data_IF_362854529760
#
_entry.id   IF_362854529760
#
_cell.length_a   1.000
_cell.length_b   1.000
_cell.length_c   1.000
_cell.angle_alpha   90.00
_cell.angle_beta   90.00
_cell.angle_gamma   90.00
#
_symmetry.space_group_name_H-M   'P 1'
#
loop_
_entity.id
_entity.type
_entity.pdbx_description
1 polymer ?
#
# COMPACT_ATOMS: atom_id res chain seq x y z
N UNK A 1 -12.30 -21.01 -1.53
CA UNK A 1 -11.36 -20.18 -1.84
C UNK A 1 -10.02 -20.27 -1.36
N UNK A 2 -8.61 -20.26 -2.00
CA UNK A 2 -7.89 -21.23 -1.59
C UNK A 2 -7.16 -20.14 -0.75
N UNK A 3 -6.31 -20.68 0.51
CA UNK A 3 -5.91 -20.01 1.31
C UNK A 3 -4.71 -18.74 0.90
N UNK A 4 -4.78 -18.07 0.74
CA UNK A 4 -3.22 -16.43 0.74
C UNK A 4 -2.05 -17.67 1.28
N UNK A 5 -0.76 -17.67 0.66
CA UNK A 5 0.41 -17.97 0.94
C UNK A 5 1.11 -17.09 1.89
N UNK A 6 2.51 -17.52 1.97
CA UNK A 6 3.12 -15.96 3.11
C UNK A 6 3.35 -15.22 1.97
N UNK A 7 3.37 -15.82 0.86
CA UNK A 7 4.26 -14.71 -0.42
C UNK A 7 3.07 -13.56 -0.74
N UNK A 8 1.75 -14.09 -1.00
CA UNK A 8 0.62 -13.49 -1.11
C UNK A 8 0.00 -12.27 0.07
N UNK A 9 0.35 -13.06 1.36
CA UNK A 9 -0.15 -12.37 2.61
C UNK A 9 1.08 -10.90 2.43
N UNK A 10 1.98 -11.10 2.36
CA UNK A 10 3.31 -10.26 2.28
C UNK A 10 3.26 -8.76 1.54
N UNK A 11 3.17 -9.32 0.22
CA UNK A 11 2.80 -8.60 -1.16
C UNK A 11 1.55 -7.58 -0.64
N UNK A 12 0.54 -8.31 -0.52
CA UNK A 12 -0.68 -7.21 -0.29
C UNK A 12 -0.98 -6.59 0.82
N UNK A 13 0.06 -7.30 2.18
CA UNK A 13 -0.03 -6.98 3.51
C UNK A 13 1.58 -5.43 3.25
N UNK A 14 1.83 -5.17 2.46
CA UNK A 14 3.16 -4.32 2.43
C UNK A 14 2.58 -3.51 1.39
N UNK A 15 2.06 -3.70 0.04
CA UNK A 15 1.32 -2.87 -1.33
C UNK A 15 0.71 -2.01 -0.17
N UNK A 16 -0.58 -2.49 0.53
CA UNK A 16 -1.79 -1.68 1.33
C UNK A 16 -1.14 -1.17 2.30
N UNK A 17 -0.14 -1.44 3.26
CA UNK A 17 0.61 -0.98 4.13
C UNK A 17 1.41 0.37 3.83
N UNK A 18 1.88 0.41 2.61
CA UNK A 18 2.76 1.58 1.75
C UNK A 18 1.53 2.50 1.67
N UNK A 19 0.06 2.21 0.95
CA UNK A 19 -0.41 2.90 0.85
C UNK A 19 -1.58 3.78 1.56
N UNK A 20 -1.40 3.24 2.86
CA UNK A 20 -2.22 3.61 3.87
C UNK A 20 -1.67 4.57 4.81
N UNK A 21 -0.05 3.89 5.01
CA UNK A 21 1.00 4.80 5.44
C UNK A 21 1.12 6.30 4.45
N UNK A 22 1.24 6.47 3.59
CA UNK A 22 1.13 7.92 2.60
C UNK A 22 0.04 8.21 2.52
N UNK A 23 -1.24 8.21 2.53
CA UNK A 23 -2.50 8.56 2.74
C UNK A 23 -2.93 8.88 4.58
N UNK A 24 -3.07 7.92 4.44
CA UNK A 24 -4.19 8.25 5.98
C UNK A 24 -3.44 7.86 6.92
N UNK A 25 -2.38 7.33 7.55
CA UNK A 25 -1.52 7.62 8.62
C UNK A 25 -1.00 8.85 8.62
N UNK A 26 -0.01 9.33 7.59
CA UNK A 26 0.73 10.77 7.61
C UNK A 26 -0.27 12.00 7.52
N UNK A 27 -1.67 11.83 7.14
CA UNK A 27 -2.60 12.34 7.17
C UNK A 27 -3.17 12.72 8.64
N UNK A 28 -3.46 11.84 9.27
CA UNK A 28 -3.84 11.61 10.84
C UNK A 28 -2.61 12.45 11.78
N UNK A 29 -1.32 12.17 11.14
CA UNK A 29 -0.09 12.42 11.79
C UNK A 29 -0.12 14.75 11.80
N UNK A 30 -0.52 14.76 10.57
CA UNK A 30 -0.55 16.43 10.54
C UNK A 30 -1.83 16.71 10.88
N UNK A 31 -2.99 16.22 11.21
CA UNK A 31 -4.06 16.69 12.04
C UNK A 31 -3.50 16.81 13.35
N UNK A 32 -2.91 15.81 13.90
CA UNK A 32 -2.55 15.74 15.35
C UNK A 32 -1.34 16.90 15.69
N UNK A 33 -0.51 16.68 14.74
CA UNK A 33 0.44 18.34 14.45
C UNK A 33 -0.22 19.40 14.44
N UNK A 34 -1.48 19.76 14.27
CA UNK A 34 -1.95 21.32 13.87
C UNK A 34 -1.15 22.31 13.93
N UNK A 35 -1.37 23.12 13.71
CA UNK A 35 -0.59 24.42 13.11
C UNK A 35 -0.11 24.73 13.50
N UNK A 36 1.14 25.26 12.68
CA UNK A 36 1.36 25.72 11.22
C UNK A 36 0.97 24.67 10.31
N UNK A 37 1.42 22.96 10.98
CA UNK A 37 0.96 22.41 9.53
C UNK A 37 -0.53 21.56 9.32
N UNK A 38 -0.60 21.30 8.24
CA UNK A 38 -2.19 20.50 7.64
C UNK A 38 -1.67 19.88 6.22
N UNK A 39 -2.61 18.90 5.89
CA UNK A 39 -2.58 18.19 4.59
C UNK A 39 -2.36 18.83 3.63
N UNK A 40 -3.09 19.60 3.57
CA UNK A 40 -3.13 20.80 2.42
C UNK A 40 -3.11 22.11 2.54
N UNK A 41 -2.11 23.40 1.82
CA UNK A 41 -2.08 24.27 2.41
C UNK A 41 -3.45 25.47 2.29
N UNK A 42 -3.56 26.03 3.18
CA UNK A 42 -4.43 26.83 3.98
C UNK A 42 -4.03 28.24 3.84
N UNK A 43 -5.26 29.28 3.45
CA UNK A 43 -4.41 30.35 3.11
C UNK A 43 -5.73 31.27 3.81
N UNK A 44 -5.12 32.38 4.25
CA UNK A 44 -6.32 33.42 4.85
C UNK A 44 -7.40 34.23 3.96
N UNK A 45 -8.14 35.07 4.12
CA UNK A 45 -8.84 35.83 3.65
C UNK A 45 -7.99 36.91 2.62
N UNK A 46 -6.70 37.30 3.00
CA UNK A 46 -5.98 37.85 1.96
C UNK A 46 -5.12 37.00 1.36
N UNK A 47 -4.93 35.53 1.18
CA UNK A 47 -4.47 34.62 0.10
C UNK A 47 -2.98 34.87 0.72
N UNK A 48 -2.94 34.72 2.23
CA UNK A 48 -1.17 34.69 2.72
C UNK A 48 -1.69 32.84 3.14
N UNK A 49 -0.42 32.30 3.28
CA UNK A 49 -0.47 30.55 3.34
C UNK A 49 -0.37 30.65 5.04
N UNK A 50 -0.95 30.13 5.54
CA UNK A 50 -1.09 30.31 7.21
C UNK A 50 -0.86 28.75 7.65
N UNK A 51 -1.33 27.60 6.63
CA UNK A 51 -0.70 26.37 6.99
C UNK A 51 0.17 25.42 5.84
N UNK A 52 0.54 24.74 5.96
CA UNK A 52 1.25 23.99 5.19
C UNK A 52 1.32 22.62 5.62
N UNK A 53 1.96 21.55 4.47
CA UNK A 53 2.37 20.33 5.49
C UNK A 53 3.59 19.98 5.68
N UNK A 54 3.62 19.22 6.89
CA UNK A 54 4.85 19.02 8.22
C UNK A 54 5.65 17.86 6.94
N UNK A 55 5.01 17.24 6.48
CA UNK A 55 5.53 15.80 5.77
C UNK A 55 5.37 15.89 4.43
N UNK A 56 6.13 16.02 3.12
CA UNK A 56 6.40 16.66 1.93
C UNK A 56 5.11 15.82 1.29
N UNK A 57 4.78 16.59 0.32
CA UNK A 57 4.05 15.71 -0.76
C UNK A 57 4.66 14.64 -1.49
N UNK A 58 5.43 14.78 -1.58
CA UNK A 58 6.27 14.00 -2.54
C UNK A 58 6.65 12.76 -2.18
N UNK A 59 7.20 12.72 -0.14
CA UNK A 59 7.48 11.58 0.08
C UNK A 59 5.90 10.57 0.11
N UNK A 60 4.85 11.41 0.87
CA UNK A 60 3.63 10.65 0.32
C UNK A 60 3.09 9.49 -0.81
N UNK A 61 3.82 10.82 -1.93
CA UNK A 61 2.92 9.98 -3.23
C UNK A 61 4.21 8.85 -3.31
N UNK A 62 5.44 9.33 -2.86
CA UNK A 62 6.10 8.05 -3.27
C UNK A 62 5.91 6.81 -2.04
N UNK A 63 5.30 6.65 -1.38
CA UNK A 63 5.10 5.61 -0.56
C UNK A 63 3.40 5.22 -1.03
N UNK A 64 2.80 5.86 -1.54
CA UNK A 64 1.47 5.36 -1.74
C UNK A 64 2.20 4.70 -3.38
N UNK A 65 2.66 5.51 -4.35
CA UNK A 65 3.51 4.91 -5.76
C UNK A 65 4.52 3.35 -4.99
N UNK A 66 5.67 3.56 -4.12
CA UNK A 66 6.19 2.52 -3.42
C UNK A 66 5.31 1.30 -3.44
N UNK A 67 4.01 1.11 -3.34
CA UNK A 67 2.82 0.70 -2.62
C UNK A 67 2.36 -0.17 -3.92
N UNK A 68 2.16 0.88 -4.84
CA UNK A 68 1.38 0.14 -6.16
C UNK A 68 2.64 -0.67 -7.04
N UNK A 69 3.87 -0.20 -6.44
CA UNK A 69 5.19 -0.50 -7.61
C UNK A 69 4.96 -2.44 -7.00
N UNK A 70 4.94 -2.46 -5.31
CA UNK A 70 5.13 -3.71 -4.98
C UNK A 70 4.01 -4.91 -5.34
N UNK A 71 2.79 -3.96 -5.43
CA UNK A 71 1.69 -4.57 -6.17
C UNK A 71 1.46 -5.13 -7.39
N UNK A 72 2.62 -4.19 -8.05
CA UNK A 72 2.40 -4.26 -10.07
C UNK A 72 3.64 -5.56 -10.05
N UNK A 73 4.39 -5.50 -9.40
CA UNK A 73 5.82 -6.28 -9.61
C UNK A 73 5.25 -8.03 -9.20
N UNK A 74 4.46 -7.96 -7.76
CA UNK A 74 4.11 -8.81 -7.52
C UNK A 74 2.84 -9.70 -8.33
N UNK A 75 2.24 -9.22 -9.28
CA UNK A 75 0.98 -9.27 -10.11
C UNK A 75 1.98 -9.82 -11.48
N UNK A 76 2.76 -9.01 -12.12
CA UNK A 76 3.82 -9.36 -13.23
C UNK A 76 4.65 -10.59 -12.38
N UNK A 77 4.54 -11.10 -11.42
CA UNK A 77 5.72 -12.32 -11.28
C UNK A 77 4.42 -13.68 -11.23
N UNK A 78 3.11 -13.28 -10.61
CA UNK A 78 2.24 -14.33 -10.41
C UNK A 78 1.87 -14.31 -11.89
N UNK A 79 1.82 -13.38 -13.12
CA UNK A 79 1.21 -14.08 -14.42
C UNK A 79 2.26 -14.49 -14.81
N UNK A 80 3.40 -14.51 -15.10
CA UNK A 80 4.62 -15.49 -15.18
C UNK A 80 4.60 -16.87 -14.40
N UNK A 81 5.02 -17.12 -13.38
CA UNK A 81 4.67 -18.30 -12.50
C UNK A 81 3.37 -19.13 -12.65
N UNK A 82 3.94 -20.43 -13.34
CA UNK A 82 2.77 -21.27 -12.95
C UNK A 82 2.26 -21.65 -11.49
N UNK A 83 1.24 -21.59 -11.43
CA UNK A 83 0.35 -22.09 -10.22
C UNK A 83 0.76 -24.25 -9.89
N UNK A 84 1.64 -24.52 -9.20
CA UNK A 84 1.96 -25.93 -8.97
C UNK A 84 -0.14 -26.34 -8.87
N UNK A 85 -0.62 -26.70 -9.43
CA UNK A 85 -1.73 -27.63 -9.87
C UNK A 85 -1.26 -28.31 -8.02
N UNK A 86 -2.16 -28.74 -7.82
CA UNK A 86 -2.74 -29.61 -6.58
C UNK A 86 -2.91 -31.07 -6.96
N UNK A 87 -2.07 -31.50 -7.97
CA UNK A 87 -1.70 -32.87 -8.88
C UNK A 87 -0.97 -33.71 -8.51
N UNK A 88 -0.20 -33.54 -7.43
CA UNK A 88 -0.10 -34.66 -6.64
C UNK A 88 -0.95 -35.16 -5.43
N UNK A 89 -1.19 -34.69 -4.58
CA UNK A 89 -2.34 -34.89 -3.79
C UNK A 89 -3.39 -36.09 -3.94
N UNK A 90 -4.40 -35.54 -5.54
CA UNK A 90 -5.66 -36.49 -6.05
C UNK A 90 -4.97 -37.91 -6.62
N UNK A 91 -3.49 -38.01 -7.13
CA UNK A 91 -3.24 -39.19 -7.91
C UNK A 91 -2.63 -40.22 -6.92
N UNK A 92 -2.55 -40.26 -4.99
CA UNK A 92 -2.55 -41.14 -4.73
C UNK A 92 -3.74 -41.83 -3.81
N UNK A 93 -4.85 -40.78 -3.54
CA UNK A 93 -5.73 -41.86 -3.92
C UNK A 93 -6.93 -42.22 -4.01
N UNK A 94 -6.52 -42.48 -5.22
CA UNK A 94 -7.32 -43.45 -6.53
C UNK A 94 -6.42 -44.54 -6.82
N UNK A 95 -4.96 -44.44 -6.00
CA UNK A 95 -4.20 -46.02 -6.14
C UNK A 95 -4.26 -46.31 -4.38
N UNK A 96 -5.35 -47.02 -3.63
CA UNK A 96 -5.24 -47.84 -2.60
C UNK A 96 -6.90 -48.99 -3.01
#
# INVERSE_FOLDING_TARGET
>A
MNDPDIIDRAAMALSAGLMLLGTVVLGVVEILAGQPYSPVQITNDAGEVVATPLIDPTLRTGLVLAGIAVLGLYAAYRLVTPMPEETAARKEVAAD
#
